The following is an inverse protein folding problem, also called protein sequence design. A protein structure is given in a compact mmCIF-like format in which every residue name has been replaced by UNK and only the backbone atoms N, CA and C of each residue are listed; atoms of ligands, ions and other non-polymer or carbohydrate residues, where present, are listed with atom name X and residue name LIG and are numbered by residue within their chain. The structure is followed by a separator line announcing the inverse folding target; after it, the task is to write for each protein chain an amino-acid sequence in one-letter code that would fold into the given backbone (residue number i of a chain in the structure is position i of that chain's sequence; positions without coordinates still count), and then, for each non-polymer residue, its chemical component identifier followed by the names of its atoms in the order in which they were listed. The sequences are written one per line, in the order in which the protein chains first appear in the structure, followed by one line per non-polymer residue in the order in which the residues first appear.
data_IF_528984168524
#
_entry.id   IF_528984168524
#
_cell.length_a   1.000
_cell.length_b   1.000
_cell.length_c   1.000
_cell.angle_alpha   90.00
_cell.angle_beta   90.00
_cell.angle_gamma   90.00
#
_symmetry.space_group_name_H-M   'P 1'
#
loop_
_entity.id
_entity.type
_entity.pdbx_description
1 polymer ?
#
# COMPACT_ATOMS: atom_id res chain seq x y z
N UNK A 1 10.46 23.09 -19.12
CA UNK A 1 9.95 22.67 -17.63
C UNK A 1 10.74 21.46 -16.90
N UNK A 2 11.25 21.67 -16.17
CA UNK A 2 11.84 20.02 -15.26
C UNK A 2 10.65 18.89 -15.29
N UNK A 3 10.63 17.73 -15.71
CA UNK A 3 9.71 16.64 -15.64
C UNK A 3 10.84 15.90 -14.26
N UNK A 4 10.12 16.64 -13.61
CA UNK A 4 10.09 16.13 -12.06
C UNK A 4 9.97 14.71 -11.89
N UNK A 5 11.69 13.96 -12.17
CA UNK A 5 11.13 12.35 -12.04
C UNK A 5 11.32 12.32 -10.43
N UNK A 6 9.84 12.06 -10.22
CA UNK A 6 8.99 12.29 -8.96
C UNK A 6 9.15 10.40 -8.83
N UNK A 7 9.91 9.48 -9.49
CA UNK A 7 9.01 8.23 -10.10
C UNK A 7 9.58 6.97 -9.07
N UNK A 8 9.69 7.36 -7.85
CA UNK A 8 10.09 6.09 -7.31
C UNK A 8 8.77 5.56 -6.22
N UNK A 9 8.46 6.30 -5.44
CA UNK A 9 7.37 5.87 -4.42
C UNK A 9 6.02 5.74 -5.09
N UNK A 10 5.75 6.54 -5.75
CA UNK A 10 3.68 6.69 -6.00
C UNK A 10 3.78 5.32 -6.98
N UNK A 11 4.78 5.17 -7.85
CA UNK A 11 4.55 4.04 -9.00
C UNK A 11 4.51 2.92 -7.78
N UNK A 12 5.55 1.98 -7.17
CA UNK A 12 5.83 1.79 -6.38
C UNK A 12 4.57 0.83 -5.28
N UNK A 13 3.71 2.50 -4.76
CA UNK A 13 2.67 2.01 -3.87
C UNK A 13 1.66 1.87 -4.91
N UNK A 14 1.43 2.13 -6.48
CA UNK A 14 0.23 1.87 -7.23
C UNK A 14 0.40 -0.04 -7.45
N UNK A 15 1.75 -0.33 -7.52
CA UNK A 15 2.16 -1.51 -7.53
C UNK A 15 1.83 -2.17 -6.64
N UNK A 16 2.21 -2.03 -5.55
CA UNK A 16 1.43 -2.48 -4.04
C UNK A 16 0.20 -2.52 -4.10
N UNK A 17 -0.86 -1.76 -3.96
CA UNK A 17 -1.99 -1.42 -4.61
C UNK A 17 -2.45 -2.50 -5.16
N UNK A 18 -1.98 -2.55 -6.59
CA UNK A 18 -2.55 -3.58 -7.66
C UNK A 18 -2.02 -5.21 -6.88
N UNK A 19 -0.85 -5.58 -6.41
CA UNK A 19 -0.77 -6.50 -5.86
C UNK A 19 -1.48 -7.09 -4.87
N UNK A 20 -1.75 -6.41 -3.98
CA UNK A 20 -3.02 -6.27 -2.53
C UNK A 20 -4.37 -6.80 -3.58
N UNK A 21 -4.66 -6.04 -4.22
CA UNK A 21 -6.06 -6.68 -5.18
C UNK A 21 -6.36 -7.80 -5.57
N UNK A 22 -5.32 -8.15 -6.41
CA UNK A 22 -4.75 -9.49 -7.51
C UNK A 22 -5.06 -10.61 -6.19
N UNK A 23 -3.92 -10.03 -4.80
CA UNK A 23 -4.38 -11.53 -3.91
C UNK A 23 -5.30 -11.23 -2.69
N UNK A 24 -6.41 -10.84 -3.12
CA UNK A 24 -8.14 -10.93 -2.22
C UNK A 24 -7.89 -9.59 -1.31
N UNK A 25 -7.40 -8.70 -1.68
CA UNK A 25 -7.52 -7.70 -1.33
C UNK A 25 -6.87 -6.76 0.18
N UNK A 26 -6.14 -7.75 0.48
CA UNK A 26 -5.55 -7.66 2.17
C UNK A 26 -3.84 -8.69 1.83
N UNK A 27 -2.93 -8.11 2.91
CA UNK A 27 -1.91 -8.93 3.24
C UNK A 27 -1.34 -8.55 4.48
N UNK A 28 -0.93 -9.46 5.11
CA UNK A 28 -0.14 -9.25 6.56
C UNK A 28 1.11 -8.29 6.09
N UNK A 29 1.18 -7.31 6.95
CA UNK A 29 2.53 -6.06 6.72
C UNK A 29 3.77 -6.03 6.67
N UNK A 30 4.33 -7.20 7.72
CA UNK A 30 5.50 -8.00 7.85
C UNK A 30 6.13 -9.14 6.22
N UNK A 31 4.63 -9.31 5.72
CA UNK A 31 4.55 -9.56 4.05
C UNK A 31 4.88 -9.04 2.87
N UNK A 32 4.68 -7.83 3.18
CA UNK A 32 4.61 -6.72 2.71
C UNK A 32 6.51 -6.34 2.26
N UNK A 33 6.98 -6.77 1.04
CA UNK A 33 8.35 -6.60 0.68
C UNK A 33 8.26 -5.16 -0.23
N UNK A 34 7.84 -4.11 -0.05
CA UNK A 34 7.41 -2.48 -0.65
C UNK A 34 7.56 -2.16 0.54
N UNK A 35 8.75 -0.58 0.30
CA UNK A 35 9.55 0.35 0.87
C UNK A 35 8.16 1.05 1.88
N UNK A 36 8.53 1.37 3.20
CA UNK A 36 7.48 1.64 4.28
C UNK A 36 6.88 2.81 3.34
N UNK A 37 7.62 3.56 2.71
CA UNK A 37 7.29 5.31 2.37
C UNK A 37 6.02 4.85 1.15
N UNK A 38 5.95 3.51 0.40
CA UNK A 38 4.82 3.39 -0.18
C UNK A 38 3.37 3.53 0.67
N UNK A 39 3.90 2.40 1.66
CA UNK A 39 2.68 2.16 2.34
C UNK A 39 2.26 2.94 3.25
N UNK A 40 3.09 3.93 3.54
CA UNK A 40 2.30 5.39 4.09
C UNK A 40 1.69 6.47 3.15
N UNK A 41 2.14 6.39 2.02
CA UNK A 41 1.56 7.26 0.92
C UNK A 41 0.22 6.80 0.52
N UNK A 42 0.10 5.17 0.73
CA UNK A 42 -1.10 4.76 0.55
C UNK A 42 -2.10 5.05 2.04
N UNK A 43 -1.25 4.84 2.67
CA UNK A 43 -2.35 5.14 4.02
C UNK A 43 -2.92 6.29 4.28
N UNK A 44 -2.07 7.37 4.04
CA UNK A 44 -2.26 8.96 3.89
C UNK A 44 -3.27 8.97 3.02
N UNK A 45 -2.96 8.62 1.73
CA UNK A 45 -4.51 8.92 0.43
C UNK A 45 -5.77 7.84 1.02
N UNK A 46 -5.92 7.47 2.12
CA UNK A 46 -7.00 6.34 2.63
C UNK A 46 -7.43 5.39 1.60
N UNK A 47 -6.13 4.90 0.45
CA UNK A 47 -6.64 3.56 -0.21
C UNK A 47 -6.25 2.08 0.62
N UNK A 48 -5.26 2.30 1.56
CA UNK A 48 -5.21 1.31 2.30
C UNK A 48 -5.55 1.39 3.88
N UNK A 49 -5.60 0.73 4.83
CA UNK A 49 -5.67 0.34 6.32
C UNK A 49 -5.31 -0.61 6.29
N UNK A 50 -4.60 -0.15 8.09
CA UNK A 50 -3.90 -1.30 8.70
C UNK A 50 -4.91 -1.63 9.79
N UNK A 51 -5.27 -3.08 9.96
CA UNK A 51 -6.15 -3.49 10.72
C UNK A 51 -4.57 -4.50 11.97
N UNK A 52 -4.95 -4.15 13.34
CA UNK A 52 -4.55 -5.14 13.85
C UNK A 52 -5.27 -6.30 14.29
N UNK A 53 -4.80 -7.54 14.07
CA UNK A 53 -5.04 -8.63 14.06
C UNK A 53 -5.01 -9.38 15.74
N UNK A 54 -4.46 -8.82 16.78
CA UNK A 54 -3.78 -9.12 17.67
C UNK A 54 -2.31 -10.42 18.16
N UNK A 55 -2.03 -10.34 16.65
CA UNK A 55 -0.88 -11.29 16.14
C UNK A 55 0.35 -9.96 15.88
N UNK A 56 -0.70 -9.66 14.64
CA UNK A 56 0.19 -8.86 13.21
C UNK A 56 -0.78 -7.46 13.10
N UNK A 57 -0.07 -6.61 11.85
CA UNK A 57 -0.84 -5.86 11.05
C UNK A 57 -1.00 -6.48 9.88
N UNK A 58 -2.38 -5.88 9.60
CA UNK A 58 -2.67 -6.12 8.36
C UNK A 58 -3.01 -5.32 7.66
N UNK A 59 -2.76 -5.25 6.50
CA UNK A 59 -2.64 -3.76 5.37
C UNK A 59 -3.62 -4.47 4.31
N UNK A 60 -5.03 -3.81 4.83
CA UNK A 60 -6.28 -3.76 3.55
C UNK A 60 -6.21 -3.34 3.08
N UNK A 61 -6.70 -3.35 1.22
CA UNK A 61 -7.38 -2.24 0.43
C UNK A 61 -8.83 -1.78 0.82
N UNK A 62 -8.58 -0.05 0.84
CA UNK A 62 -9.74 0.56 1.46
C UNK A 62 -10.76 0.19 -0.08
N UNK A 63 -11.57 -0.20 -0.43
CA UNK A 63 -12.76 -0.38 -1.56
C UNK A 63 -13.61 0.99 -1.42
N UNK A 64 -13.27 1.70 -1.81
CA UNK A 64 -14.37 2.70 -1.71
C UNK A 64 -15.42 2.35 -3.34
N UNK A 65 -16.60 2.17 -2.60
CA UNK A 65 -17.33 1.75 -3.64
C UNK A 65 -18.22 2.56 -4.33
#
# INVERSE_FOLDING_TARGET
MPKKINNCPEITAINLLDSLRVRGGSAPLHRINFPQTSIQYLLDRQLVQVKNTGCSFLVSVVEHQ
#
